data_IF_559981401815
#
_entry.id   IF_559981401815
#
_cell.length_a   1.000
_cell.length_b   1.000
_cell.length_c   1.000
_cell.angle_alpha   90.00
_cell.angle_beta   90.00
_cell.angle_gamma   90.00
#
_symmetry.space_group_name_H-M   'P 1'
#
loop_
_entity.id
_entity.type
_entity.pdbx_description
1 polymer ?
#
# COMPACT_ATOMS: atom_id res chain seq x y z
N UNK A 1 2.64 11.36 11.77
CA UNK A 1 2.77 9.81 11.50
C UNK A 1 2.54 9.61 9.81
N UNK A 2 3.67 9.20 8.64
CA UNK A 2 3.53 8.28 8.09
C UNK A 2 3.11 7.40 7.67
N UNK A 3 1.65 6.85 7.78
CA UNK A 3 1.11 5.57 7.00
C UNK A 3 1.24 5.27 5.75
N UNK A 4 2.05 4.87 5.23
CA UNK A 4 2.30 4.73 3.73
C UNK A 4 1.10 4.49 2.51
N UNK A 5 0.55 5.57 2.08
CA UNK A 5 -0.80 5.45 1.19
C UNK A 5 -0.72 4.68 -0.58
N UNK A 6 -0.70 3.95 -0.40
CA UNK A 6 -0.86 2.76 -1.19
C UNK A 6 -1.53 1.69 -1.39
N UNK A 7 -2.63 1.22 -2.03
CA UNK A 7 -2.95 0.34 -1.42
C UNK A 7 -2.49 -1.02 -2.90
N UNK A 8 -1.74 -1.83 -2.71
CA UNK A 8 -1.81 -2.91 -2.95
C UNK A 8 -1.87 -3.90 -1.85
N UNK A 9 -1.97 -5.36 -2.20
CA UNK A 9 -1.59 -6.17 -0.87
C UNK A 9 -0.40 -5.94 -0.14
N UNK A 10 0.08 -4.97 -0.08
CA UNK A 10 0.77 -4.62 1.27
C UNK A 10 0.08 -4.70 2.61
N UNK A 11 -0.09 -6.45 3.02
CA UNK A 11 -0.63 -6.62 4.75
C UNK A 11 -0.47 -5.90 5.24
N UNK A 12 -1.86 -5.11 5.39
CA UNK A 12 -2.57 -4.77 6.72
C UNK A 12 -1.94 -6.04 7.97
N UNK A 13 -0.96 -5.10 8.56
CA UNK A 13 -0.10 -5.62 9.96
C UNK A 13 -0.79 -6.43 9.79
N UNK A 14 -1.03 -8.21 10.72
CA UNK A 14 -1.29 -9.20 11.35
C UNK A 14 0.02 -9.52 11.87
N UNK A 15 0.30 -8.94 12.74
CA UNK A 15 1.39 -9.55 13.95
C UNK A 15 1.41 -11.05 14.48
N UNK A 16 -0.05 -11.56 14.63
CA UNK A 16 -0.28 -12.73 15.55
C UNK A 16 -0.87 -13.61 14.43
N UNK A 17 -1.03 -13.91 13.17
CA UNK A 17 -1.51 -14.80 12.32
C UNK A 17 -3.17 -14.84 12.33
N UNK A 18 -3.73 -14.18 13.11
CA UNK A 18 -4.93 -14.37 13.32
C UNK A 18 -6.13 -14.05 11.88
N UNK A 19 -5.78 -13.57 10.82
CA UNK A 19 -6.53 -13.34 9.77
C UNK A 19 -6.99 -11.33 10.06
N UNK A 20 -6.32 -10.97 11.20
CA UNK A 20 -6.78 -9.43 11.66
C UNK A 20 -5.94 -8.37 11.36
N UNK A 21 -6.71 -7.03 11.25
CA UNK A 21 -5.73 -6.24 11.12
C UNK A 21 -5.42 -5.36 12.69
N UNK A 22 -3.72 -5.61 12.80
CA UNK A 22 -3.02 -5.06 14.40
C UNK A 22 -2.76 -3.59 14.17
N UNK A 23 -2.09 -3.08 15.31
CA UNK A 23 -1.39 -1.76 14.94
C UNK A 23 -0.02 -1.44 15.60
N UNK A 24 0.46 -0.77 14.17
CA UNK A 24 1.51 -0.38 14.49
C UNK A 24 1.48 1.22 14.33
N UNK A 25 2.73 1.54 15.76
CA UNK A 25 2.94 3.27 14.95
C UNK A 25 4.06 3.99 15.63
N UNK A 26 4.74 4.66 14.89
CA UNK A 26 6.34 5.08 15.23
C UNK A 26 5.88 6.39 15.59
N UNK A 27 5.89 6.61 16.67
CA UNK A 27 5.99 8.46 17.31
C UNK A 27 7.30 9.05 17.23
N UNK A 28 7.01 9.66 16.38
CA UNK A 28 8.08 10.78 15.48
C UNK A 28 8.89 11.52 16.64
N UNK A 29 8.13 11.99 17.17
CA UNK A 29 8.91 13.00 18.64
C UNK A 29 9.59 12.32 19.44
N UNK A 30 8.91 10.98 20.09
CA UNK A 30 9.24 10.70 21.36
C UNK A 30 10.47 9.14 20.71
N UNK A 31 9.93 8.90 19.22
CA UNK A 31 10.67 7.73 18.81
C UNK A 31 10.41 6.25 19.58
N UNK A 32 9.31 6.43 20.10
CA UNK A 32 8.55 5.14 21.00
C UNK A 32 7.84 4.63 19.66
N UNK A 33 8.08 3.19 19.20
CA UNK A 33 6.93 2.53 18.31
C UNK A 33 6.06 1.29 19.37
N UNK A 34 4.87 1.38 19.06
CA UNK A 34 3.79 0.58 19.77
C UNK A 34 2.94 -0.18 19.00
N UNK A 35 2.96 -1.40 19.33
CA UNK A 35 1.90 -2.34 18.41
C UNK A 35 1.16 -2.71 19.49
N UNK A 36 -0.21 -2.36 19.12
CA UNK A 36 -1.19 -3.30 19.46
C UNK A 36 -2.05 -4.63 18.99
N UNK A 37 -2.00 -5.95 19.27
CA UNK A 37 -2.56 -7.01 18.78
C UNK A 37 -3.82 -6.72 19.11
N UNK A 38 -5.34 -6.74 18.20
CA UNK A 38 -6.50 -6.22 18.22
C UNK A 38 -7.09 -7.75 17.39
N UNK A 39 -8.78 -7.28 17.89
CA UNK A 39 -10.09 -8.05 17.90
C UNK A 39 -10.51 -7.22 18.12
N UNK A 40 -11.66 -6.54 16.68
CA UNK A 40 -12.26 -5.70 16.85
C UNK A 40 -11.80 -4.20 17.49
N UNK A 41 -12.73 -4.04 18.68
CA UNK A 41 -12.62 -3.29 19.38
C UNK A 41 -11.56 -3.77 20.33
N UNK A 42 -10.98 -4.87 20.81
CA UNK A 42 -10.74 -5.57 21.67
C UNK A 42 -8.72 -5.50 21.48
N UNK A 43 -8.11 -5.16 22.29
CA UNK A 43 -6.47 -5.48 22.30
C UNK A 43 -6.42 -7.26 22.95
N UNK A 44 -5.44 -7.31 22.49
CA UNK A 44 -5.17 -9.26 23.09
C UNK A 44 -3.67 -8.79 23.44
N UNK A 45 -2.95 -7.77 23.11
CA UNK A 45 -1.82 -7.85 23.95
C UNK A 45 -1.13 -6.48 23.45
N UNK A 46 -0.06 -5.66 24.08
CA UNK A 46 0.67 -4.96 23.17
C UNK A 46 2.08 -4.74 23.67
N UNK A 47 3.24 -4.33 23.48
CA UNK A 47 4.33 -4.19 23.21
C UNK A 47 4.68 -1.99 22.99
N UNK A 48 5.92 -1.72 23.52
CA UNK A 48 6.31 -0.75 23.72
C UNK A 48 7.75 -0.93 23.08
N UNK A 49 8.66 -0.26 21.84
CA UNK A 49 9.82 -0.19 21.97
C UNK A 49 10.47 0.87 21.46
N UNK A 50 10.94 1.11 22.41
CA UNK A 50 11.82 2.46 22.95
C UNK A 50 12.92 2.64 22.19
N UNK A 51 13.20 4.06 22.02
CA UNK A 51 14.88 4.71 21.38
C UNK A 51 14.59 4.15 20.49
N UNK A 52 14.55 4.14 19.49
CA UNK A 52 14.33 4.20 18.07
C UNK A 52 15.45 5.11 17.55
N UNK A 53 16.77 4.98 17.12
CA UNK A 53 17.29 6.19 16.63
C UNK A 53 16.36 7.23 15.56
N UNK A 54 16.45 8.50 15.28
CA UNK A 54 15.78 9.32 14.67
C UNK A 54 16.11 9.46 13.26
N UNK A 55 17.04 8.81 13.11
CA UNK A 55 17.30 8.13 11.33
C UNK A 55 16.90 6.90 11.00
N UNK A 56 16.53 6.70 11.62
CA UNK A 56 15.20 5.38 11.22
C UNK A 56 14.43 5.71 10.94
N UNK A 57 13.92 5.53 9.48
CA UNK A 57 12.13 5.13 8.81
C UNK A 57 11.24 4.82 9.62
N UNK A 58 10.33 4.64 9.44
CA UNK A 58 9.16 3.92 9.78
C UNK A 58 9.61 2.79 9.24
N UNK A 59 8.95 1.34 10.10
CA UNK A 59 9.53 0.58 8.94
C UNK A 59 8.16 -0.14 8.14
N UNK A 60 8.14 -0.67 7.11
CA UNK A 60 7.51 -1.75 6.41
C UNK A 60 7.10 -3.17 6.41
N UNK A 61 6.02 -3.35 6.53
CA UNK A 61 5.36 -4.57 6.59
C UNK A 61 5.31 -5.62 5.86
N UNK A 62 5.91 -6.96 6.32
CA UNK A 62 6.02 -8.24 5.38
C UNK A 62 6.45 -9.30 6.21
N UNK A 63 5.90 -10.29 5.54
CA UNK A 63 6.29 -11.54 6.10
C UNK A 63 7.24 -12.53 5.54
N UNK A 64 8.67 -12.37 6.32
CA UNK A 64 10.20 -12.45 5.63
C UNK A 64 10.30 -13.89 5.63
N UNK A 65 10.07 -14.57 7.13
CA UNK A 65 10.39 -16.11 6.94
C UNK A 65 9.60 -16.91 7.12
N UNK A 66 7.79 -16.43 6.32
CA UNK A 66 6.87 -17.56 5.88
C UNK A 66 6.22 -18.22 6.70
N UNK A 67 6.24 -16.88 8.29
CA UNK A 67 5.29 -18.06 8.84
C UNK A 67 3.62 -17.82 8.77
N UNK A 68 3.29 -16.23 8.26
CA UNK A 68 2.28 -15.25 7.89
C UNK A 68 2.10 -14.66 8.95
N UNK A 69 3.01 -14.61 9.43
CA UNK A 69 2.61 -12.76 10.58
C UNK A 69 3.40 -11.81 9.64
N UNK A 70 3.52 -10.90 10.38
CA UNK A 70 3.66 -9.34 9.96
C UNK A 70 4.91 -9.17 10.46
N UNK A 71 6.10 -9.40 10.20
CA UNK A 71 7.81 -8.72 10.22
C UNK A 71 7.96 -7.42 10.15
N UNK A 72 9.07 -7.12 10.52
CA UNK A 72 9.41 -5.26 10.08
C UNK A 72 10.57 -5.25 9.79
N UNK A 73 10.64 -4.14 7.96
CA UNK A 73 12.07 -4.01 8.01
C UNK A 73 12.30 -2.67 7.61
N UNK A 74 13.25 -2.18 8.83
CA UNK A 74 13.92 -1.01 8.94
C UNK A 74 15.33 -0.71 8.32
N UNK A 75 15.10 0.90 7.85
CA UNK A 75 15.91 1.55 7.61
C UNK A 75 16.58 2.76 8.16
N UNK A 76 17.88 2.80 8.19
CA UNK A 76 18.41 4.18 7.93
C UNK A 76 18.63 4.84 7.21
N UNK A 77 18.32 6.33 6.71
CA UNK A 77 18.25 6.77 5.64
C UNK A 77 19.78 7.80 5.71
N UNK A 78 20.13 7.69 7.44
CA UNK A 78 21.36 8.28 6.77
C UNK A 78 22.84 7.66 6.70
N UNK A 79 22.57 6.27 7.36
CA UNK A 79 23.43 5.28 7.01
C UNK A 79 23.09 4.74 5.98
N UNK A 80 22.28 4.31 5.27
CA UNK A 80 21.83 3.16 4.44
C UNK A 80 21.83 1.87 5.42
N UNK A 81 21.83 1.67 6.78
CA UNK A 81 22.00 0.95 7.29
C UNK A 81 21.00 -0.25 7.03
N UNK A 82 20.17 -1.09 7.16
CA UNK A 82 19.17 -1.93 6.87
C UNK A 82 18.58 -2.98 7.87
N UNK A 83 17.45 -3.29 8.68
CA UNK A 83 17.44 -4.43 9.57
C UNK A 83 16.00 -4.77 9.07
N UNK A 84 15.98 -6.01 9.69
CA UNK A 84 15.16 -7.19 9.58
C UNK A 84 14.50 -7.28 10.99
N UNK A 85 12.97 -7.34 11.83
CA UNK A 85 12.71 -7.71 12.87
C UNK A 85 12.11 -8.97 12.35
N UNK A 86 12.10 -10.33 12.57
CA UNK A 86 10.85 -11.13 13.07
C UNK A 86 10.29 -11.20 14.06
N UNK A 87 9.17 -11.22 13.67
CA UNK A 87 8.22 -10.93 15.19
C UNK A 87 7.44 -11.99 15.03
N UNK A 88 6.23 -12.69 16.35
CA UNK A 88 5.54 -12.98 17.05
C UNK A 88 4.81 -13.07 17.52
N UNK A 89 3.88 -12.30 17.29
CA UNK A 89 2.32 -11.29 17.77
C UNK A 89 3.61 -10.21 18.49
N UNK A 90 3.44 -9.66 19.23
CA UNK A 90 3.67 -8.36 20.12
C UNK A 90 5.34 -8.36 20.40
N UNK A 91 5.89 -9.72 20.29
CA UNK A 91 7.41 -9.91 20.26
C UNK A 91 8.17 -9.88 19.18
N UNK A 92 9.19 -9.15 19.45
CA UNK A 92 10.54 -9.45 18.47
C UNK A 92 11.29 -11.45 18.62
N UNK A 93 10.82 -11.89 18.13
CA UNK A 93 11.33 -13.24 18.01
C UNK A 93 13.10 -13.14 17.35
N UNK A 94 13.49 -12.57 16.52
CA UNK A 94 14.63 -12.34 16.17
C UNK A 94 15.04 -11.06 15.45
N UNK A 95 16.41 -10.50 15.63
CA UNK A 95 16.81 -9.30 14.30
C UNK A 95 18.14 -9.73 13.80
N UNK A 96 18.58 -9.02 12.47
CA UNK A 96 19.42 -8.98 12.22
C UNK A 96 19.75 -7.70 10.97
N UNK A 97 21.20 -7.00 10.91
CA UNK A 97 21.50 -6.55 10.04
C UNK A 97 21.38 -6.94 8.70
N UNK A 98 20.99 -6.08 7.39
CA UNK A 98 21.13 -6.92 6.25
C UNK A 98 22.54 -6.17 5.38
N UNK A 99 23.12 -6.32 4.04
CA UNK A 99 23.65 -5.54 3.50
C UNK A 99 23.51 -3.60 4.03
N UNK A 100 24.68 -2.92 3.87
CA UNK A 100 23.60 -1.60 4.12
C UNK A 100 24.15 -1.17 2.63
N UNK A 101 22.94 -0.23 2.14
CA UNK A 101 22.64 0.72 0.92
C UNK A 101 23.01 2.05 1.32
N UNK A 102 23.76 2.35 0.71
CA UNK A 102 24.24 4.06 1.37
C UNK A 102 23.63 5.00 0.34
N UNK A 103 23.21 5.87 0.39
CA UNK A 103 22.35 7.04 -0.46
C UNK A 103 21.51 7.07 -0.34
N UNK A 104 20.80 7.63 -1.16
CA UNK A 104 19.37 7.43 -1.76
C UNK A 104 18.26 6.36 -2.44
N UNK A 105 18.94 5.41 -1.62
CA UNK A 105 18.44 4.05 -2.02
C UNK A 105 17.03 4.08 -0.97
N UNK A 106 15.61 3.58 -1.55
CA UNK A 106 14.28 3.08 -1.55
C UNK A 106 14.10 1.81 -1.17
N UNK A 107 12.97 1.58 -0.54
CA UNK A 107 12.62 0.39 -1.15
C UNK A 107 11.09 0.04 -1.20
N UNK A 108 10.42 -0.66 -2.24
CA UNK A 108 9.33 -1.75 -1.95
C UNK A 108 9.39 -2.85 -1.42
N UNK A 109 8.61 -3.71 -1.05
CA UNK A 109 8.57 -4.78 -0.61
C UNK A 109 7.22 -5.55 -1.52
N UNK A 110 7.52 -7.00 -1.34
CA UNK A 110 6.42 -8.08 -2.25
C UNK A 110 6.96 -9.30 -2.30
N UNK A 111 5.94 -10.23 -2.89
CA UNK A 111 5.97 -11.79 -2.96
C UNK A 111 6.53 -11.84 -4.49
N UNK A 112 8.08 -11.74 -4.69
CA UNK A 112 8.99 -11.53 -6.38
C UNK A 112 8.58 -12.71 -6.95
N UNK A 113 8.58 -13.96 -5.67
CA UNK A 113 8.98 -15.67 -6.72
C UNK A 113 7.68 -16.45 -5.85
N UNK A 114 6.96 -16.37 -5.49
CA UNK A 114 5.86 -17.06 -5.17
C UNK A 114 6.31 -18.04 -3.93
N UNK A 115 6.91 -18.22 -3.00
CA UNK A 115 7.45 -18.63 -2.05
C UNK A 115 6.96 -18.90 -0.63
N UNK A 116 6.11 -17.83 -0.57
CA UNK A 116 5.39 -16.69 0.71
C UNK A 116 5.76 -16.32 1.25
N UNK A 117 7.30 -15.99 1.28
CA UNK A 117 7.95 -14.82 1.94
C UNK A 117 8.13 -13.43 1.03
N UNK A 118 8.37 -12.50 1.99
CA UNK A 118 8.40 -11.14 0.91
C UNK A 118 9.57 -10.77 0.73
N UNK A 119 10.41 -10.62 0.03
CA UNK A 119 11.42 -10.02 -0.91
C UNK A 119 11.50 -8.16 -0.92
N UNK A 120 12.65 -7.94 -1.17
CA UNK A 120 13.06 -6.86 -1.49
C UNK A 120 13.48 -6.21 -2.70
N UNK A 121 12.74 -5.36 -3.16
CA UNK A 121 13.25 -4.23 -4.38
C UNK A 121 13.80 -2.92 -3.98
N UNK A 122 15.18 -2.82 -4.21
CA UNK A 122 15.83 -1.73 -4.22
C UNK A 122 15.92 -0.74 -5.18
N UNK A 123 15.73 0.75 -5.02
CA UNK A 123 16.02 1.14 -5.99
C UNK A 123 16.15 2.58 -5.72
N UNK A 124 17.07 3.59 -6.12
CA UNK A 124 17.92 4.45 -6.35
C UNK A 124 16.88 5.83 -7.04
N UNK A 125 16.48 6.31 -6.56
CA UNK A 125 15.66 7.11 -7.32
C UNK A 125 16.35 8.49 -8.14
N UNK A 126 17.61 8.78 -7.54
CA UNK A 126 18.72 9.88 -8.94
C UNK A 126 19.36 9.36 -9.31
N UNK A 127 20.12 7.88 -9.45
CA UNK A 127 21.22 7.57 -10.11
C UNK A 127 20.46 6.57 -11.26
N UNK A 128 18.98 5.82 -10.64
CA UNK A 128 18.15 5.05 -11.43
C UNK A 128 18.61 3.16 -11.42
N UNK A 129 19.51 3.37 -10.33
CA UNK A 129 20.14 1.95 -9.65
C UNK A 129 19.14 1.26 -9.05
N UNK A 130 19.10 -0.64 -9.28
CA UNK A 130 18.30 -0.87 -8.85
C UNK A 130 18.61 -2.54 -8.31
N UNK A 131 18.02 -3.03 -7.49
CA UNK A 131 18.55 -4.78 -6.63
C UNK A 131 16.98 -5.29 -6.56
N UNK A 132 17.19 -6.49 -7.24
CA UNK A 132 16.03 -7.41 -6.49
C UNK A 132 16.62 -8.46 -5.62
N UNK A 133 16.41 -8.57 -4.62
CA UNK A 133 16.38 -9.45 -3.43
C UNK A 133 15.72 -10.13 -2.80
N UNK A 134 15.68 -11.88 -3.23
CA UNK A 134 14.73 -12.76 -3.08
C UNK A 134 15.13 -13.40 -1.40
N UNK A 135 14.26 -12.97 -0.67
CA UNK A 135 14.93 -13.42 0.87
C UNK A 135 14.42 -14.50 0.93
N UNK A 136 14.98 -15.09 2.53
CA UNK A 136 14.66 -16.23 3.30
C UNK A 136 14.58 -15.83 4.65
N UNK A 137 14.11 -15.57 5.47
CA UNK A 137 14.34 -14.52 6.52
C UNK A 137 14.98 -13.49 6.50
N UNK A 138 16.67 -13.30 7.38
CA UNK A 138 17.78 -12.84 6.94
C UNK A 138 18.81 -12.92 6.09
N UNK A 139 18.52 -14.33 5.30
CA UNK A 139 19.30 -14.15 4.33
C UNK A 139 18.49 -14.04 2.35
N UNK A 140 19.66 -13.44 2.10
CA UNK A 140 19.49 -12.53 0.24
C UNK A 140 19.58 -14.17 -0.28
N UNK A 141 18.99 -14.75 -0.89
CA UNK A 141 19.19 -16.53 -1.03
C UNK A 141 19.13 -15.61 -2.40
N UNK A 142 18.77 -15.19 -3.75
CA UNK A 142 19.19 -14.62 -5.15
C UNK A 142 18.89 -13.19 -5.46
N UNK A 143 19.48 -12.76 -5.98
CA UNK A 143 19.88 -10.83 -6.60
C UNK A 143 20.05 -10.91 -7.91
N UNK A 144 19.13 -9.78 -8.45
CA UNK A 144 18.87 -9.55 -9.31
C UNK A 144 19.40 -7.77 -9.37
N UNK A 145 20.59 -6.85 -10.25
CA UNK A 145 20.66 -5.49 -10.06
C UNK A 145 20.50 -5.23 -11.61
N UNK A 146 20.41 -3.57 -11.76
CA UNK A 146 19.92 -3.16 -12.96
C UNK A 146 20.22 -1.51 -13.09
N UNK A 147 19.77 -1.02 -14.35
CA UNK A 147 19.87 0.60 -14.17
C UNK A 147 19.08 0.68 -15.06
N UNK A 148 18.04 1.96 -14.45
CA UNK A 148 17.21 2.71 -15.63
C UNK A 148 17.73 3.93 -15.66
N UNK A 149 17.26 4.99 -16.67
CA UNK A 149 17.24 6.43 -15.92
C UNK A 149 16.72 7.05 -14.52
N UNK A 150 17.32 7.86 -14.21
CA UNK A 150 17.22 8.20 -13.10
C UNK A 150 15.49 9.27 -13.21
N UNK A 151 15.16 9.20 -11.59
CA UNK A 151 13.57 9.73 -11.66
C UNK A 151 12.18 9.03 -11.64
N UNK A 152 12.56 7.69 -11.37
CA UNK A 152 11.56 6.46 -11.51
C UNK A 152 11.31 5.84 -10.50
N UNK A 153 9.73 6.02 -9.96
CA UNK A 153 9.91 5.61 -8.51
C UNK A 153 8.51 4.22 -8.78
N UNK A 154 8.73 3.23 -8.49
CA UNK A 154 7.86 2.06 -8.81
C UNK A 154 6.46 1.93 -6.99
N UNK A 155 5.37 1.23 -7.42
CA UNK A 155 4.40 1.20 -6.76
C UNK A 155 4.84 -0.57 -7.23
N UNK A 156 4.37 -1.40 -6.41
CA UNK A 156 4.18 -3.03 -6.62
C UNK A 156 2.51 -2.93 -7.05
N UNK A 157 2.49 -4.46 -7.90
CA UNK A 157 0.88 -4.75 -7.94
C UNK A 157 0.94 -6.43 -8.70
N UNK A 158 0.15 -7.00 -8.47
CA UNK A 158 -0.22 -8.00 -9.97
C UNK A 158 -0.53 -7.63 -10.96
N UNK A 159 -0.02 -7.74 -12.16
CA UNK A 159 -0.48 -6.58 -13.29
C UNK A 159 -1.31 -8.03 -14.25
N UNK A 160 -0.39 -9.02 -14.41
CA UNK A 160 -0.74 -10.17 -14.79
C UNK A 160 -1.27 -11.48 -14.31
N UNK A 161 -1.56 -11.61 -13.13
CA UNK A 161 -2.40 -12.69 -12.66
C UNK A 161 -1.68 -13.50 -12.42
N UNK A 162 -0.77 -13.39 -12.60
CA UNK A 162 0.31 -14.65 -12.06
C UNK A 162 0.76 -15.14 -10.46
N UNK A 163 -0.01 -14.14 -9.47
CA UNK A 163 0.41 -14.40 -7.98
C UNK A 163 1.64 -13.98 -7.42
N UNK A 164 2.86 -12.86 -8.46
CA UNK A 164 3.64 -12.12 -7.90
C UNK A 164 3.48 -10.98 -8.37
N UNK A 165 4.83 -10.53 -7.35
CA UNK A 165 4.73 -8.46 -7.50
C UNK A 165 5.46 -8.44 -8.56
N UNK A 166 4.99 -7.75 -9.49
CA UNK A 166 5.25 -6.76 -10.52
C UNK A 166 5.32 -5.56 -10.09
N UNK A 167 5.95 -4.47 -10.73
CA UNK A 167 6.47 -3.02 -10.71
C UNK A 167 5.55 -2.37 -11.31
N UNK A 168 4.42 -1.37 -11.12
CA UNK A 168 4.23 0.01 -12.04
C UNK A 168 5.50 0.80 -11.64
N UNK A 169 6.10 1.25 -12.77
CA UNK A 169 6.90 2.79 -12.73
C UNK A 169 6.29 3.76 -13.48
N UNK A 170 6.30 5.29 -12.22
CA UNK A 170 6.19 6.39 -12.90
C UNK A 170 7.70 7.17 -13.11
N UNK A 171 7.50 8.29 -13.33
CA UNK A 171 8.67 9.23 -13.66
C UNK A 171 7.75 10.70 -13.30
N UNK A 172 7.74 10.99 -12.34
CA UNK A 172 7.04 12.19 -11.93
C UNK A 172 7.65 13.37 -12.83
N UNK A 173 9.15 13.55 -13.06
CA UNK A 173 9.44 14.65 -13.77
C UNK A 173 8.90 14.72 -14.90
N UNK A 174 9.15 13.71 -15.83
CA UNK A 174 8.50 13.27 -17.25
C UNK A 174 6.91 12.91 -17.31
N UNK A 175 6.34 12.23 -16.80
CA UNK A 175 5.32 11.69 -16.69
C UNK A 175 5.36 10.43 -17.30
N UNK A 176 6.29 10.11 -17.55
CA UNK A 176 6.45 8.50 -18.49
C UNK A 176 6.13 7.53 -17.45
N UNK A 177 5.49 6.23 -17.79
CA UNK A 177 5.06 5.10 -16.79
C UNK A 177 5.55 3.81 -17.85
N UNK A 178 5.56 3.01 -16.85
CA UNK A 178 6.14 1.63 -17.42
C UNK A 178 5.75 0.44 -16.66
N UNK A 179 4.98 -0.90 -17.17
CA UNK A 179 4.55 -2.31 -16.18
C UNK A 179 6.13 -3.40 -16.69
N UNK A 180 6.68 -3.18 -15.18
CA UNK A 180 7.68 -4.28 -15.03
C UNK A 180 7.46 -5.84 -14.67
N UNK A 181 7.19 -6.86 -15.12
CA UNK A 181 7.52 -7.95 -14.24
C UNK A 181 8.48 -8.63 -14.38
N UNK A 182 8.74 -10.17 -13.48
CA UNK A 182 9.74 -11.00 -12.79
C UNK A 182 9.40 -12.26 -13.04
N UNK A 183 10.73 -12.56 -13.97
CA UNK A 183 10.40 -14.39 -13.82
C UNK A 183 11.72 -14.72 -13.09
N UNK A 184 11.31 -14.89 -11.87
CA UNK A 184 12.25 -15.78 -10.46
C UNK A 184 12.73 -17.15 -11.28
N UNK A 185 12.51 -17.45 -12.22
CA UNK A 185 13.22 -18.99 -12.94
C UNK A 185 14.64 -18.73 -13.36
N UNK A 186 14.33 -17.21 -14.01
CA UNK A 186 15.81 -17.32 -14.91
C UNK A 186 16.05 -16.00 -14.42
N UNK A 187 15.52 -15.63 -13.39
CA UNK A 187 16.13 -14.55 -12.98
C UNK A 187 16.17 -13.15 -13.66
N UNK A 188 15.19 -12.81 -14.50
CA UNK A 188 15.16 -11.60 -15.71
C UNK A 188 13.81 -10.43 -14.97
N UNK A 189 13.68 -9.24 -15.45
CA UNK A 189 12.96 -8.65 -15.82
C UNK A 189 12.72 -7.90 -16.89
N UNK A 190 11.73 -8.42 -17.82
CA UNK A 190 10.74 -7.84 -18.80
C UNK A 190 10.24 -6.50 -18.32
N UNK A 191 9.93 -5.48 -19.23
CA UNK A 191 9.02 -4.13 -19.07
C UNK A 191 8.44 -3.63 -20.55
N UNK A 192 7.32 -2.89 -20.11
CA UNK A 192 6.98 -2.55 -21.40
C UNK A 192 6.08 -1.44 -20.81
N UNK A 193 6.40 0.01 -22.23
CA UNK A 193 6.17 1.38 -21.99
C UNK A 193 5.07 1.24 -21.88
N UNK A 194 4.39 2.47 -21.12
CA UNK A 194 2.68 2.95 -21.02
C UNK A 194 2.61 4.30 -21.69
N UNK A 195 1.40 4.95 -22.15
CA UNK A 195 1.16 6.31 -22.31
C UNK A 195 1.58 7.40 -21.30
N UNK A 196 2.52 8.30 -21.57
CA UNK A 196 2.22 9.14 -20.57
C UNK A 196 1.17 10.02 -19.98
N UNK A 197 1.14 10.17 -18.73
CA UNK A 197 0.43 11.23 -18.23
C UNK A 197 0.57 12.78 -17.49
N UNK A 198 0.23 13.54 -17.76
CA UNK A 198 0.92 14.74 -17.44
C UNK A 198 1.03 14.94 -15.61
N UNK A 199 1.32 16.00 -14.96
CA UNK A 199 2.48 15.93 -13.96
C UNK A 199 1.52 16.26 -12.83
N UNK A 200 0.52 16.84 -13.14
CA UNK A 200 -0.37 16.93 -12.10
C UNK A 200 -0.99 15.97 -11.50
N UNK A 201 -1.19 14.84 -12.19
CA UNK A 201 -1.54 13.59 -12.00
C UNK A 201 -0.85 12.86 -11.30
N UNK A 202 -1.61 12.01 -10.00
CA UNK A 202 -1.36 10.72 -9.22
C UNK A 202 -2.03 9.43 -10.00
N UNK A 203 -1.12 8.36 -9.91
CA UNK A 203 -1.56 6.96 -10.04
C UNK A 203 -1.69 6.43 -9.00
N UNK A 204 -2.48 5.54 -8.26
CA UNK A 204 -2.65 4.73 -7.33
C UNK A 204 -3.17 3.54 -7.82
N UNK A 205 -2.70 2.12 -7.65
CA UNK A 205 -2.78 0.76 -8.56
C UNK A 205 -3.83 0.09 -7.57
N UNK A 206 -4.86 -0.50 -8.37
CA UNK A 206 -6.01 -0.89 -7.54
C UNK A 206 -6.68 -2.26 -8.65
N UNK A 207 -7.71 -3.10 -8.59
CA UNK A 207 -8.23 -3.74 -9.23
C UNK A 207 -9.83 -3.37 -9.20
N UNK A 208 -9.97 -2.51 -10.11
CA UNK A 208 -11.13 -1.99 -10.51
C UNK A 208 -12.13 -2.80 -11.04
N UNK A 209 -12.09 -3.82 -11.40
CA UNK A 209 -13.00 -4.55 -12.40
C UNK A 209 -13.15 -6.24 -11.86
N UNK A 210 -12.53 -6.71 -10.99
CA UNK A 210 -12.19 -7.98 -10.35
C UNK A 210 -12.05 -8.61 -10.83
N UNK A 211 -11.09 -8.26 -11.76
CA UNK A 211 -10.80 -9.86 -12.89
C UNK A 211 -9.40 -10.62 -12.40
N UNK A 212 -8.43 -9.89 -11.05
CA UNK A 212 -7.18 -10.37 -10.47
C UNK A 212 -6.28 -9.89 -10.90
N UNK A 213 -7.05 -8.42 -12.01
CA UNK A 213 -5.43 -8.22 -12.73
C UNK A 213 -5.28 -6.64 -11.62
N UNK A 214 -4.37 -5.92 -11.58
CA UNK A 214 -4.42 -4.78 -11.41
C UNK A 214 -4.56 -3.51 -12.32
N UNK A 215 -5.31 -2.47 -12.20
CA UNK A 215 -5.38 -1.40 -12.66
C UNK A 215 -4.66 -0.34 -12.48
N UNK A 216 -5.46 1.04 -13.11
CA UNK A 216 -4.29 2.22 -12.28
C UNK A 216 -5.54 3.11 -12.63
N UNK A 217 -5.61 3.67 -10.81
CA UNK A 217 -6.20 4.66 -10.74
C UNK A 217 -5.58 6.28 -11.04
N UNK A 218 -6.19 7.10 -11.71
CA UNK A 218 -5.28 8.17 -11.93
C UNK A 218 -6.28 9.04 -11.75
N UNK A 219 -5.51 10.80 -10.57
CA UNK A 219 -6.26 11.98 -9.68
C UNK A 219 -5.80 12.75 -10.60
N UNK A 220 -5.94 13.69 -10.88
CA UNK A 220 -5.45 15.20 -11.27
C UNK A 220 -5.57 15.77 -9.85
N UNK A 221 -4.57 16.24 -9.57
CA UNK A 221 -4.26 17.14 -7.95
C UNK A 221 -4.43 18.42 -8.54
N UNK A 222 -4.75 19.02 -9.31
CA UNK A 222 -5.23 20.53 -9.49
C UNK A 222 -6.52 20.40 -10.15
N UNK A 223 -7.24 19.62 -10.54
CA UNK A 223 -8.51 19.81 -11.33
C UNK A 223 -9.46 18.41 -10.51
N UNK A 224 -9.36 18.13 -9.64
CA UNK A 224 -9.41 16.90 -9.43
C UNK A 224 -10.75 16.42 -10.36
N UNK A 225 -10.07 16.24 -11.46
CA UNK A 225 -10.28 14.92 -12.19
C UNK A 225 -10.28 13.52 -11.90
N UNK A 226 -11.02 12.03 -12.21
CA UNK A 226 -10.37 11.25 -11.67
C UNK A 226 -10.74 9.85 -13.02
N UNK A 227 -9.77 9.42 -13.42
CA UNK A 227 -9.93 8.29 -14.32
C UNK A 227 -9.51 6.78 -14.07
N UNK A 228 -9.61 5.98 -14.42
CA UNK A 228 -8.96 4.57 -14.28
C UNK A 228 -8.73 4.54 -15.67
N UNK A 229 -7.39 3.77 -15.86
CA UNK A 229 -7.32 2.79 -16.55
C UNK A 229 -7.18 1.40 -16.98
N UNK A 230 -7.92 0.85 -17.11
CA UNK A 230 -8.14 -0.59 -17.32
C UNK A 230 -7.42 -1.52 -18.69
N UNK A 231 -7.06 -3.05 -18.12
CA UNK A 231 -6.57 -3.69 -19.11
C UNK A 231 -7.62 -4.95 -19.66
N UNK A 232 -8.23 -5.58 -20.86
CA UNK A 232 -8.44 -6.73 -21.47
C UNK A 232 -7.95 -7.32 -21.25
N UNK A 233 -6.74 -7.85 -20.72
CA UNK A 233 -5.88 -9.27 -20.62
C UNK A 233 -5.30 -9.32 -21.55
N UNK A 234 -5.11 -8.53 -22.40
CA UNK A 234 -3.81 -8.95 -23.80
C UNK A 234 -2.46 -7.72 -23.35
N UNK A 235 -1.74 -8.61 -22.94
CA UNK A 235 -0.32 -7.92 -23.12
C UNK A 235 -0.21 -6.75 -21.76
N UNK A 236 0.40 -5.87 -21.57
CA UNK A 236 0.14 -4.81 -20.83
C UNK A 236 0.22 -3.50 -20.93
N UNK A 237 -0.47 -3.27 -21.77
CA UNK A 237 -1.53 -1.71 -22.73
C UNK A 237 -2.71 -1.41 -22.10
N UNK A 238 -3.09 -0.47 -21.77
CA UNK A 238 -3.85 0.17 -21.37
C UNK A 238 -5.19 -0.24 -22.04
N UNK A 239 -6.18 0.01 -22.07
CA UNK A 239 -7.57 0.11 -22.90
C UNK A 239 -7.76 1.46 -23.48
N UNK A 240 -7.62 1.51 -24.41
CA UNK A 240 -7.24 3.05 -25.48
C UNK A 240 -8.45 4.10 -24.94
N UNK A 241 -9.84 3.31 -24.47
CA UNK A 241 -10.25 4.42 -23.87
C UNK A 241 -10.58 4.41 -21.98
N UNK A 242 -10.23 5.54 -21.44
CA UNK A 242 -9.94 5.89 -20.13
C UNK A 242 -11.52 5.50 -19.67
N UNK A 243 -11.58 4.70 -18.03
CA UNK A 243 -13.58 4.92 -17.97
C UNK A 243 -12.83 6.60 -16.72
N UNK A 244 -13.82 7.62 -17.31
CA UNK A 244 -13.90 9.04 -16.74
C UNK A 244 -14.98 8.41 -15.07
N UNK A 245 -14.30 8.44 -14.00
CA UNK A 245 -14.72 8.93 -13.03
C UNK A 245 -15.08 10.03 -12.68
N UNK A 246 -16.71 10.11 -11.62
CA UNK A 246 -16.80 11.82 -10.75
C UNK A 246 -15.88 12.44 -10.75
N UNK A 247 -15.88 14.28 -10.61
CA UNK A 247 -14.34 14.91 -10.26
C UNK A 247 -14.52 15.38 -8.83
N UNK A 248 -13.46 15.37 -8.48
CA UNK A 248 -13.32 15.70 -6.85
C UNK A 248 -13.27 16.97 -6.60
N UNK A 249 -12.79 17.41 -5.48
CA UNK A 249 -12.51 19.15 -4.86
C UNK A 249 -11.00 18.79 -5.03
N UNK A 250 -10.15 19.32 -5.05
CA UNK A 250 -8.79 19.26 -4.98
C UNK A 250 -7.71 18.93 -3.71
N UNK A 251 -8.47 19.15 -2.52
CA UNK A 251 -8.64 19.14 -1.37
C UNK A 251 -9.10 17.78 -0.83
N UNK A 252 -9.39 16.76 -1.51
CA UNK A 252 -10.15 15.64 -0.93
C UNK A 252 -9.38 14.09 -1.06
N UNK A 253 -9.09 13.47 0.13
CA UNK A 253 -8.19 12.36 0.35
C UNK A 253 -9.10 11.00 -0.51
N UNK A 254 -8.38 10.03 -0.75
CA UNK A 254 -8.89 9.33 -1.37
C UNK A 254 -8.15 7.65 -0.77
N UNK A 255 -9.24 7.00 -0.79
CA UNK A 255 -8.43 5.66 0.13
C UNK A 255 -9.72 4.58 -1.30
N UNK A 256 -8.76 3.45 -1.33
CA UNK A 256 -9.98 2.23 -2.14
C UNK A 256 -9.60 1.21 -1.52
N UNK A 257 -10.49 0.51 -1.61
CA UNK A 257 -11.02 -0.83 -0.69
C UNK A 257 -12.16 -1.17 -1.25
N UNK A 258 -12.48 -3.00 -1.04
CA UNK A 258 -13.79 -4.03 -1.33
C UNK A 258 -14.32 -3.46 -0.30
N UNK A 259 -15.61 -2.14 0.08
CA UNK A 259 -16.35 -2.14 0.78
C UNK A 259 -17.31 -3.20 1.14
N UNK A 260 -17.80 -3.59 -0.14
CA UNK A 260 -18.88 -4.76 -0.08
C UNK A 260 -18.65 -5.98 -0.53
N UNK A 261 -17.19 -6.52 -0.48
CA UNK A 261 -17.26 -7.39 -0.42
C UNK A 261 -17.34 -8.72 -1.78
N UNK A 262 -17.44 -7.76 -3.12
CA UNK A 262 -17.99 -8.03 -4.34
C UNK A 262 -16.82 -8.31 -5.47
N UNK A 263 -16.07 -8.04 -4.89
CA UNK A 263 -14.02 -8.29 -5.11
C UNK A 263 -14.31 -6.95 -6.04
N UNK A 264 -14.56 -5.82 -6.19
CA UNK A 264 -14.54 -4.69 -7.00
C UNK A 264 -13.85 -3.88 -5.84
N UNK A 265 -12.73 -3.07 -6.79
CA UNK A 265 -12.18 -1.72 -5.61
C UNK A 265 -13.16 -0.65 -6.15
N UNK A 266 -14.06 -0.35 -4.46
CA UNK A 266 -14.52 1.43 -4.21
C UNK A 266 -13.61 1.93 -3.55
N UNK A 267 -14.16 3.27 -3.16
CA UNK A 267 -13.37 4.81 -3.64
C UNK A 267 -14.05 5.34 -2.15
N UNK A 268 -13.06 5.32 -0.78
CA UNK A 268 -13.98 6.43 0.06
C UNK A 268 -13.06 7.85 -0.56
N UNK A 269 -14.13 8.96 -0.62
CA UNK A 269 -13.76 10.28 -0.72
C UNK A 269 -13.89 11.18 0.32
N UNK A 270 -12.80 11.82 0.73
CA UNK A 270 -13.07 12.50 2.30
C UNK A 270 -12.61 14.13 1.78
N UNK A 271 -13.21 14.83 2.07
CA UNK A 271 -13.02 16.00 2.18
C UNK A 271 -12.64 16.32 3.67
N UNK A 272 -11.06 16.80 3.63
CA UNK A 272 -10.64 17.10 5.05
C UNK A 272 -10.81 18.45 5.80
N UNK A 273 -11.50 19.21 4.55
CA UNK A 273 -11.64 20.62 5.12
C UNK A 273 -13.21 20.40 5.57
N UNK A 274 -14.15 19.98 5.17
CA UNK A 274 -15.21 19.93 5.43
C UNK A 274 -15.60 18.83 6.46
N UNK A 275 -15.22 17.60 6.59
CA UNK A 275 -15.57 16.47 7.00
C UNK A 275 -16.67 15.50 6.10
N UNK A 276 -16.93 15.77 5.15
CA UNK A 276 -17.81 15.46 4.40
C UNK A 276 -17.12 13.77 3.64
N UNK A 277 -17.84 13.17 4.01
CA UNK A 277 -17.50 11.52 3.13
C UNK A 277 -18.23 11.32 2.25
N UNK A 278 -18.09 10.21 1.49
CA UNK A 278 -18.41 9.42 0.54
C UNK A 278 -18.06 8.17 0.47
N UNK A 279 -18.52 7.49 0.26
CA UNK A 279 -18.00 5.89 -0.57
C UNK A 279 -18.84 6.08 -2.66
N UNK A 280 -17.66 5.60 -2.84
CA UNK A 280 -18.29 5.55 -4.55
C UNK A 280 -18.06 3.83 -4.60
N UNK A 281 -19.01 3.09 -4.65
CA UNK A 281 -19.28 1.90 -5.16
C UNK A 281 -19.05 1.37 -6.67
N UNK A 282 -17.82 0.41 -7.27
CA UNK A 282 -17.36 0.65 -8.34
C UNK A 282 -18.76 -0.58 -9.02
N UNK A 283 -18.57 -1.15 -10.63
CA UNK A 283 -19.32 -1.81 -10.84
C UNK A 283 -18.65 -2.82 -12.02
N UNK A 284 -16.86 -2.42 -12.38
CA UNK A 284 -15.81 -2.38 -12.71
C UNK A 284 -15.89 -1.48 -14.14
N UNK A 285 -16.87 -0.48 -14.35
CA UNK A 285 -17.03 0.22 -15.40
C UNK A 285 -17.53 1.73 -15.07
N UNK A 286 -17.69 1.95 -13.95
CA UNK A 286 -18.88 3.25 -13.26
C UNK A 286 -18.52 2.88 -11.74
N UNK A 287 -19.08 4.21 -11.06
CA UNK A 287 -19.39 4.21 -9.68
C UNK A 287 -21.06 4.66 -9.07
N UNK A 288 -21.19 4.07 -8.43
CA UNK A 288 -22.48 5.21 -7.66
C UNK A 288 -21.81 5.77 -6.48
N UNK A 289 -22.32 7.14 -6.20
CA UNK A 289 -21.95 7.87 -5.29
C UNK A 289 -23.13 7.13 -4.33
N UNK A 290 -22.61 6.91 -3.10
CA UNK A 290 -23.17 6.51 -1.33
C UNK A 290 -22.99 8.28 -0.50
N UNK A 291 -23.98 9.22 0.01
CA UNK A 291 -23.28 9.63 1.10
C UNK A 291 -23.41 9.17 2.06
N UNK A 292 -22.53 8.54 2.93
CA UNK A 292 -21.93 7.91 4.61
C UNK A 292 -21.90 8.87 5.44
N UNK A 293 -22.37 8.51 6.70
CA UNK A 293 -22.16 9.57 7.95
C UNK A 293 -20.56 9.77 8.08
N UNK A 294 -20.59 11.61 8.36
CA UNK A 294 -19.62 12.04 8.25
C UNK A 294 -18.51 11.85 9.20
N UNK A 295 -17.24 12.22 9.20
CA UNK A 295 -16.13 12.34 10.51
C UNK A 295 -15.83 14.03 10.17
N UNK A 296 -15.75 14.27 11.52
CA UNK A 296 -15.01 15.94 12.07
C UNK A 296 -13.90 15.39 10.89
N UNK A 297 -13.63 16.70 10.77
CA UNK A 297 -12.28 17.40 10.11
C UNK A 297 -10.85 17.07 10.65
N UNK A 298 -10.71 16.79 11.94
CA UNK A 298 -10.13 16.66 12.79
C UNK A 298 -10.15 15.24 12.65
N UNK A 299 -10.40 14.22 11.94
CA UNK A 299 -9.87 12.38 11.79
C UNK A 299 -9.73 12.17 10.46
N UNK A 300 -8.51 11.26 10.40
CA UNK A 300 -8.26 10.38 8.97
C UNK A 300 -8.98 9.22 9.03
N UNK A 301 -8.68 8.49 7.92
CA UNK A 301 -8.91 7.20 7.77
C UNK A 301 -8.03 5.74 7.52
N UNK A 302 -8.34 4.72 8.05
CA UNK A 302 -7.37 3.96 7.99
C UNK A 302 -8.25 2.73 7.95
N UNK A 303 -7.82 2.01 6.15
CA UNK A 303 -8.63 0.96 5.89
C UNK A 303 -7.90 -0.37 6.62
N UNK A 304 -8.85 -1.19 6.59
CA UNK A 304 -8.09 -2.87 7.09
C UNK A 304 -9.46 -3.85 7.62
N UNK A 305 -8.85 -5.43 7.41
CA UNK A 305 -10.45 -5.63 8.62
C UNK A 305 -9.84 -6.21 9.82
N UNK A 306 -10.22 -5.01 10.49
CA UNK A 306 -10.29 -5.25 11.96
C UNK A 306 -10.85 -6.94 12.69
N UNK A 307 -12.19 -6.97 12.27
CA UNK A 307 -13.04 -7.81 12.94
C UNK A 307 -12.65 -9.32 12.41
N UNK A 308 -12.08 -9.55 11.10
CA UNK A 308 -11.51 -10.83 10.60
C UNK A 308 -12.70 -11.40 9.51
N UNK A 309 -13.88 -10.64 9.09
CA UNK A 309 -15.12 -10.68 8.40
C UNK A 309 -14.79 -10.86 6.66
N UNK A 310 -13.34 -10.22 6.97
CA UNK A 310 -12.75 -10.37 5.16
C UNK A 310 -13.62 -8.95 5.19
N UNK A 311 -14.52 -7.95 5.25
CA UNK A 311 -14.81 -7.01 4.48
C UNK A 311 -14.02 -5.64 4.93
N UNK A 312 -13.45 -4.88 3.78
CA UNK A 312 -12.66 -3.70 4.31
C UNK A 312 -13.47 -2.63 5.53
N UNK A 313 -12.81 -2.61 6.65
CA UNK A 313 -13.37 -1.69 7.40
C UNK A 313 -12.22 -0.28 7.57
N UNK A 314 -13.51 0.91 7.94
CA UNK A 314 -12.89 2.19 8.01
C UNK A 314 -12.44 2.01 9.46
N UNK A 315 -11.29 2.07 9.76
CA UNK A 315 -10.83 2.92 10.94
C UNK A 315 -10.43 4.27 11.31
N UNK A 316 -11.85 5.50 11.85
CA UNK A 316 -11.02 6.95 12.01
C UNK A 316 -10.00 7.44 13.54
N UNK A 317 -9.01 7.86 13.08
CA UNK A 317 -8.14 8.02 14.41
C UNK A 317 -8.12 9.68 14.07
N UNK A 318 -7.88 10.44 14.82
CA UNK A 318 -8.12 11.65 15.66
C UNK A 318 -6.46 12.27 14.90
N UNK A 319 -6.52 13.28 14.38
CA UNK A 319 -5.24 13.58 13.82
C UNK A 319 -4.21 13.95 15.34
N UNK A 320 -4.09 14.18 16.64
CA UNK A 320 -3.50 13.83 17.77
C UNK A 320 -3.90 12.59 17.98
N UNK A 321 -4.08 11.31 17.34
CA UNK A 321 -4.24 10.36 17.98
C UNK A 321 -4.94 10.09 19.22
N UNK A 322 -5.60 10.81 19.99
CA UNK A 322 -5.94 10.66 21.17
C UNK A 322 -7.54 9.58 21.07
N UNK A 323 -8.11 9.72 20.34
CA UNK A 323 -9.55 9.41 19.43
C UNK A 323 -9.38 8.42 18.73
N UNK A 324 -10.18 7.06 18.69
CA UNK A 324 -10.30 6.11 17.42
C UNK A 324 -11.84 5.78 17.38
N UNK A 325 -12.44 5.58 16.37
CA UNK A 325 -13.84 5.34 16.05
C UNK A 325 -13.40 4.08 14.89
N UNK A 326 -14.04 2.74 15.23
CA UNK A 326 -14.10 2.09 13.87
C UNK A 326 -15.85 1.88 12.90
N UNK A 327 -15.64 1.96 11.66
CA UNK A 327 -16.52 1.68 11.10
C UNK A 327 -16.66 0.21 10.87
N UNK A 328 -16.99 -0.99 11.07
CA UNK A 328 -17.22 -2.40 10.94
C UNK A 328 -18.04 -2.30 9.28
N UNK A 329 -17.54 -2.23 8.45
CA UNK A 329 -18.47 -2.68 7.17
C UNK A 329 -19.03 -4.66 7.44
N UNK A 330 -20.59 -4.30 6.93
CA UNK A 330 -21.00 -5.45 7.11
C UNK A 330 -21.19 -6.50 5.97
N UNK A 331 -20.48 -5.46 4.42
CA UNK A 331 -20.79 -5.49 2.84
C UNK A 331 -22.12 -4.62 2.71
N UNK A 332 -23.10 -3.99 3.52
CA UNK A 332 -23.63 -3.06 3.21
C UNK A 332 -23.42 -2.15 3.88
N UNK A 333 -22.89 -0.91 2.70
CA UNK A 333 -22.70 0.74 3.43
C UNK A 333 -23.94 0.96 3.56
N UNK A 334 -24.24 1.59 5.27
CA UNK A 334 -25.63 2.48 5.04
C UNK A 334 -25.70 3.42 4.40
N UNK A 335 -26.63 3.05 3.62
CA UNK A 335 -27.50 3.80 2.47
C UNK A 335 -27.96 5.09 3.21
N UNK A 336 -28.15 6.63 2.75
CA UNK A 336 -28.83 7.67 3.32
C UNK A 336 -30.25 7.33 3.65
N UNK A 337 -30.39 7.34 4.61
CA UNK A 337 -32.21 7.35 4.42
C UNK A 337 -32.34 8.54 4.00
N UNK A 338 -33.21 8.77 2.41
CA UNK A 338 -33.65 9.81 1.67
C UNK A 338 -34.86 10.17 2.59
N UNK A 339 -35.06 11.52 2.98
CA UNK A 339 -36.64 11.58 4.08
C UNK A 339 -37.36 11.91 3.08
#
# INVERSE_FOLDING_TARGET
MAVPESLNPLRVPDFNGDGRTDLFSLNINTRVADLNLVSGVRSLGSSSFSSIPSSWEAPKYGDFNGDRKTDLLWRDSATGANGIWLMNGASIQAGAFLEPLQGDWRSVIGEFNSDGKTDLFWYNFATGDYQLWLMDGFQKTRQLSGKIEGGWEPSIADFNNDGRTDLFWRNPPTGRNSIWTFDPQVLSISGESLPSKELTWNAEVIDFNGDGRSDIYWRDRLTGQNQVWTWTGIGFQPDATPIDLPGTSSDVTIRTADFEGNGLTDFLVRNPSTGNDQVWLSNGRSVEILAVASQAAGFRAEIGDYNGDRFSDIRWTSLDSTQSVIWFSNGILPKPMVA
#
